data_IF_371356615319
#
_entry.id   IF_371356615319
#
_cell.length_a   1.000
_cell.length_b   1.000
_cell.length_c   1.000
_cell.angle_alpha   90.00
_cell.angle_beta   90.00
_cell.angle_gamma   90.00
#
_symmetry.space_group_name_H-M   'P 1'
#
loop_
_entity.id
_entity.type
_entity.pdbx_description
1 polymer ?
#
# COMPACT_ATOMS: atom_id res chain seq x y z
N UNK A 1 -57.18 -40.29 -38.05
CA UNK A 1 -55.68 -40.14 -38.23
C UNK A 1 -55.57 -38.90 -38.32
N UNK A 2 -55.37 -38.28 -37.02
CA UNK A 2 -54.40 -36.93 -36.92
C UNK A 2 -53.31 -37.33 -35.59
N UNK A 3 -52.05 -37.62 -35.87
CA UNK A 3 -51.25 -37.68 -34.62
C UNK A 3 -50.84 -36.22 -34.31
N UNK A 4 -51.03 -35.46 -33.15
CA UNK A 4 -50.26 -34.62 -32.92
C UNK A 4 -48.85 -34.93 -32.29
N UNK A 5 -48.02 -34.34 -32.75
CA UNK A 5 -46.63 -34.59 -32.09
C UNK A 5 -46.36 -33.33 -30.94
N UNK A 6 -46.71 -33.43 -29.70
CA UNK A 6 -46.22 -32.40 -28.42
C UNK A 6 -45.00 -32.74 -28.16
N UNK A 7 -43.69 -31.41 -28.87
CA UNK A 7 -42.48 -31.83 -28.72
C UNK A 7 -42.24 -31.17 -27.53
N UNK A 8 -42.21 -31.66 -26.30
CA UNK A 8 -41.63 -31.18 -25.02
C UNK A 8 -40.03 -30.38 -25.16
N UNK A 9 -39.91 -28.86 -25.23
CA UNK A 9 -38.97 -28.59 -25.11
C UNK A 9 -38.39 -28.63 -23.66
N UNK A 10 -37.15 -29.20 -23.24
CA UNK A 10 -36.75 -28.96 -21.65
C UNK A 10 -35.72 -27.96 -21.46
N UNK A 11 -36.07 -27.02 -20.78
CA UNK A 11 -35.05 -26.04 -20.46
C UNK A 11 -34.16 -26.10 -19.84
N UNK A 12 -32.74 -26.47 -20.36
CA UNK A 12 -31.71 -26.85 -19.51
C UNK A 12 -31.42 -25.35 -18.64
N UNK A 13 -31.64 -25.31 -17.63
CA UNK A 13 -31.30 -24.00 -16.60
C UNK A 13 -29.49 -24.80 -16.13
N UNK A 14 -28.76 -23.87 -17.23
CA UNK A 14 -27.50 -23.80 -17.11
C UNK A 14 -27.65 -22.73 -15.71
N UNK A 15 -27.07 -23.96 -14.33
CA UNK A 15 -26.71 -22.80 -13.09
C UNK A 15 -25.48 -22.31 -13.19
N UNK A 16 -25.67 -20.94 -12.98
CA UNK A 16 -24.63 -20.18 -13.18
C UNK A 16 -24.06 -20.16 -11.78
N UNK A 17 -22.45 -20.37 -11.53
CA UNK A 17 -22.19 -20.46 -10.42
C UNK A 17 -22.06 -18.70 -9.88
N UNK A 18 -22.42 -19.06 -8.77
CA UNK A 18 -22.95 -17.75 -7.83
C UNK A 18 -21.14 -17.75 -7.30
N UNK A 19 -20.65 -16.50 -7.46
CA UNK A 19 -19.36 -15.77 -7.06
C UNK A 19 -19.77 -15.88 -5.47
N UNK A 20 -18.63 -16.25 -4.86
CA UNK A 20 -18.75 -16.59 -3.42
C UNK A 20 -18.46 -14.86 -3.12
N UNK A 21 -18.87 -14.01 -2.64
CA UNK A 21 -18.76 -12.55 -1.61
C UNK A 21 -17.68 -12.78 -0.72
N UNK A 22 -16.02 -12.73 -0.86
CA UNK A 22 -15.39 -12.72 -0.06
C UNK A 22 -15.74 -11.54 1.23
N UNK A 23 -15.50 -12.42 2.41
CA UNK A 23 -15.65 -11.67 3.58
C UNK A 23 -15.13 -11.00 3.89
N UNK A 24 -15.08 -9.86 4.99
CA UNK A 24 -14.83 -8.90 5.82
C UNK A 24 -13.57 -9.39 6.84
N UNK A 25 -13.28 -10.59 7.03
CA UNK A 25 -12.53 -11.03 7.57
C UNK A 25 -11.20 -11.22 6.31
N UNK A 26 -11.51 -11.93 5.10
CA UNK A 26 -10.95 -12.37 4.05
C UNK A 26 -9.86 -10.95 3.26
N UNK A 27 -11.03 -10.26 3.13
CA UNK A 27 -10.51 -8.40 2.79
C UNK A 27 -9.46 -8.57 3.75
N UNK A 28 -9.48 -7.79 4.70
CA UNK A 28 -8.39 -8.08 6.23
C UNK A 28 -7.34 -8.52 5.59
N UNK A 29 -6.86 -10.36 5.93
CA UNK A 29 -6.18 -10.94 5.47
C UNK A 29 -5.72 -10.58 4.24
N UNK A 30 -6.58 -10.42 3.28
CA UNK A 30 -5.32 -10.09 1.93
C UNK A 30 -4.83 -8.65 1.89
N UNK A 31 -5.86 -7.86 2.49
CA UNK A 31 -4.96 -5.92 3.01
C UNK A 31 -3.83 -6.84 3.76
N UNK A 32 -3.65 -7.39 4.35
CA UNK A 32 -2.22 -7.57 5.13
C UNK A 32 -1.05 -8.74 4.38
N UNK A 33 -1.98 -9.06 3.54
CA UNK A 33 -0.80 -9.71 2.27
C UNK A 33 -0.40 -8.87 1.86
N UNK A 34 -1.30 -8.02 1.24
CA UNK A 34 -0.70 -6.87 0.45
C UNK A 34 0.21 -5.83 0.92
N UNK A 35 0.20 -5.19 1.97
CA UNK A 35 0.89 -4.30 2.69
C UNK A 35 2.52 -5.22 2.76
N UNK A 36 1.95 -6.43 3.81
CA UNK A 36 3.47 -7.29 3.82
C UNK A 36 4.22 -7.41 2.23
N UNK A 37 4.08 -7.52 1.60
CA UNK A 37 4.55 -8.17 -0.27
C UNK A 37 4.59 -7.16 -1.26
N UNK A 38 3.76 -5.76 -0.55
CA UNK A 38 4.05 -4.74 -2.00
C UNK A 38 5.02 -3.34 -2.00
N UNK A 39 6.07 -3.56 -0.92
CA UNK A 39 6.94 -3.18 -0.52
C UNK A 39 6.48 -1.54 0.67
N UNK A 40 5.87 -1.97 1.54
CA UNK A 40 5.01 -0.61 2.13
C UNK A 40 5.89 -0.05 3.08
N UNK A 41 6.42 -1.68 3.52
CA UNK A 41 7.66 -1.24 4.78
C UNK A 41 9.02 -0.98 4.45
N UNK A 42 9.28 -0.80 3.45
CA UNK A 42 10.26 -0.51 2.84
C UNK A 42 10.97 0.96 2.83
N UNK A 43 10.17 1.78 2.85
CA UNK A 43 10.27 3.10 2.77
C UNK A 43 9.11 4.02 4.46
N UNK A 44 7.79 3.14 4.19
CA UNK A 44 7.28 3.57 5.51
C UNK A 44 7.63 3.13 6.77
N UNK A 45 8.63 2.04 6.92
CA UNK A 45 8.71 1.40 8.78
C UNK A 45 10.38 2.39 8.28
N UNK A 46 10.47 2.77 9.77
CA UNK A 46 12.34 3.33 10.16
C UNK A 46 13.06 1.90 10.34
N UNK A 47 14.12 2.45 9.30
CA UNK A 47 15.24 0.79 9.90
C UNK A 47 15.58 1.43 11.37
N UNK A 48 16.32 0.33 11.50
CA UNK A 48 16.90 0.59 12.84
C UNK A 48 18.13 -0.34 12.45
N UNK A 49 19.33 -0.26 13.29
CA UNK A 49 20.89 -1.85 13.62
C UNK A 49 19.90 -2.61 14.31
N UNK A 50 20.13 -3.68 13.67
CA UNK A 50 19.96 -5.00 14.66
C UNK A 50 21.35 -5.80 14.65
N UNK A 51 21.21 -7.02 15.17
CA UNK A 51 22.22 -8.01 15.33
C UNK A 51 23.11 -8.56 13.83
N UNK A 52 22.35 -8.59 12.60
CA UNK A 52 22.26 -8.88 11.87
C UNK A 52 22.67 -8.32 10.38
N UNK A 53 22.62 -6.34 10.85
CA UNK A 53 22.68 -5.41 10.26
C UNK A 53 21.16 -5.07 10.10
N UNK A 54 20.89 -3.15 9.32
CA UNK A 54 19.78 -2.36 9.24
C UNK A 54 18.10 -3.18 9.55
N UNK A 55 17.73 -3.52 9.97
CA UNK A 55 16.11 -4.69 9.86
C UNK A 55 14.82 -3.33 10.37
N UNK A 56 13.64 -3.44 9.63
CA UNK A 56 12.87 -2.42 10.05
C UNK A 56 12.56 -3.04 11.48
N UNK A 57 12.28 -1.67 11.98
CA UNK A 57 11.61 -0.96 13.49
C UNK A 57 10.07 -1.12 13.24
N UNK A 58 9.71 -3.14 13.98
CA UNK A 58 8.27 -3.00 13.41
C UNK A 58 7.47 -2.61 14.87
N UNK A 59 8.26 -1.83 16.00
CA UNK A 59 7.25 -0.59 16.65
C UNK A 59 7.15 0.41 16.10
N UNK A 60 7.38 0.68 15.10
CA UNK A 60 7.26 2.04 14.10
C UNK A 60 6.73 1.83 13.22
N UNK A 61 6.05 0.42 12.36
CA UNK A 61 5.93 -0.33 11.26
C UNK A 61 4.61 0.90 10.73
N UNK A 62 4.74 0.91 9.52
CA UNK A 62 4.30 2.29 8.73
C UNK A 62 4.20 3.32 9.21
N UNK A 63 4.87 4.10 10.13
CA UNK A 63 5.20 5.58 10.34
C UNK A 63 5.77 6.28 9.96
N UNK A 64 6.20 6.18 8.77
CA UNK A 64 6.97 6.93 7.96
C UNK A 64 8.29 7.46 8.98
N UNK A 65 8.80 8.99 8.19
CA UNK A 65 10.06 9.27 9.24
C UNK A 65 9.49 9.72 10.66
N UNK A 66 10.24 9.45 11.69
CA UNK A 66 10.46 9.83 12.56
C UNK A 66 10.56 11.46 13.16
N UNK A 67 9.78 11.71 13.87
CA UNK A 67 9.35 13.48 14.17
C UNK A 67 10.49 13.65 14.92
N UNK A 68 11.06 12.99 15.92
CA UNK A 68 12.44 12.61 16.51
C UNK A 68 13.95 12.59 16.01
N UNK A 69 13.68 12.60 14.80
CA UNK A 69 14.99 12.19 14.08
C UNK A 69 15.12 13.47 13.05
N UNK A 70 15.26 14.85 13.55
CA UNK A 70 15.61 15.94 12.80
C UNK A 70 16.73 15.86 11.83
N UNK A 71 16.39 15.80 10.55
CA UNK A 71 17.59 16.35 9.50
C UNK A 71 17.97 17.44 9.87
N UNK A 72 18.97 18.08 10.39
CA UNK A 72 18.83 19.48 10.58
C UNK A 72 20.12 20.29 9.40
N UNK A 73 21.12 19.15 8.63
CA UNK A 73 22.11 19.37 7.46
C UNK A 73 22.03 18.56 6.61
N UNK A 74 21.92 19.08 5.34
CA UNK A 74 22.15 18.02 3.98
C UNK A 74 23.52 18.29 3.31
N UNK A 75 24.34 16.96 3.13
CA UNK A 75 25.97 17.31 2.54
C UNK A 75 25.55 18.02 1.22
N UNK A 76 26.45 18.69 0.54
CA UNK A 76 26.22 19.59 -0.94
C UNK A 76 26.23 17.89 -1.70
N UNK A 77 25.10 18.18 -2.81
CA UNK A 77 25.38 17.27 -4.20
C UNK A 77 25.29 17.38 -5.12
N UNK A 78 26.52 17.18 -5.24
CA UNK A 78 27.07 17.80 -6.49
C UNK A 78 26.58 17.12 -8.39
N UNK A 79 26.64 15.97 -7.76
CA UNK A 79 26.79 15.04 -8.96
C UNK A 79 25.43 14.82 -9.42
N UNK A 80 25.42 15.49 -11.19
CA UNK A 80 24.10 14.91 -11.22
C UNK A 80 23.43 13.08 -11.09
N UNK A 81 22.20 12.73 -10.64
CA UNK A 81 21.08 11.38 -10.68
C UNK A 81 21.85 10.86 -9.24
N UNK A 82 22.63 11.97 -8.12
CA UNK A 82 23.10 11.06 -6.73
C UNK A 82 21.84 11.50 -5.81
N UNK A 83 21.40 10.16 -5.31
CA UNK A 83 19.94 10.74 -3.79
C UNK A 83 21.25 10.35 -2.99
N UNK A 84 21.30 10.95 -1.40
CA UNK A 84 21.34 10.68 -0.21
C UNK A 84 20.29 9.89 0.42
N UNK A 85 20.25 8.79 0.87
CA UNK A 85 19.49 8.55 1.70
C UNK A 85 19.65 8.03 3.03
N UNK A 86 18.86 8.59 3.76
CA UNK A 86 19.37 8.46 5.66
C UNK A 86 19.09 7.10 5.86
N UNK A 87 19.77 6.49 7.50
CA UNK A 87 19.85 5.60 7.54
C UNK A 87 18.52 4.85 8.53
N UNK A 88 17.63 5.28 8.47
CA UNK A 88 16.32 4.85 8.32
C UNK A 88 15.45 4.65 7.42
N UNK A 89 15.95 4.75 6.11
CA UNK A 89 15.53 4.89 4.99
C UNK A 89 14.05 5.40 4.25
N UNK A 90 13.86 6.48 5.35
CA UNK A 90 12.46 7.15 5.31
C UNK A 90 12.89 7.91 4.91
N UNK A 91 13.66 9.28 4.59
CA UNK A 91 14.15 10.13 3.90
C UNK A 91 15.28 9.74 3.04
N UNK A 92 15.17 10.76 2.20
CA UNK A 92 15.75 11.23 0.57
C UNK A 92 16.08 12.94 0.21
N UNK A 93 17.55 12.70 0.47
CA UNK A 93 17.92 14.23 -0.06
C UNK A 93 18.49 14.04 -1.65
N UNK A 94 18.23 15.11 -2.47
CA UNK A 94 18.51 15.43 -3.80
C UNK A 94 18.86 16.60 -3.54
N UNK A 95 18.68 17.19 -5.10
CA UNK A 95 19.18 18.73 -5.42
C UNK A 95 17.76 19.19 -5.35
N UNK A 96 16.64 18.91 -5.24
CA UNK A 96 15.49 19.29 -4.74
C UNK A 96 14.52 19.36 -3.14
N UNK A 97 15.81 19.26 -2.26
CA UNK A 97 15.73 19.48 -0.92
C UNK A 97 15.47 17.92 -0.79
N UNK A 98 14.60 17.56 0.75
CA UNK A 98 15.31 16.43 1.62
C UNK A 98 13.13 15.97 1.24
N UNK A 99 12.90 14.76 1.08
CA UNK A 99 11.52 14.15 0.62
C UNK A 99 11.51 13.15 1.85
N UNK A 100 10.45 13.24 2.74
CA UNK A 100 10.02 12.55 3.70
C UNK A 100 8.64 11.54 3.53
N UNK A 101 9.11 10.66 4.12
CA UNK A 101 8.21 9.29 3.68
C UNK A 101 7.23 9.36 5.11
N UNK A 102 5.54 9.53 4.39
CA UNK A 102 4.45 10.28 5.08
C UNK A 102 3.97 9.07 6.05
N UNK A 103 3.32 9.18 7.41
CA UNK A 103 3.25 8.30 8.09
C UNK A 103 1.39 7.71 7.72
N UNK A 104 1.67 6.45 7.47
CA UNK A 104 0.65 5.70 6.93
C UNK A 104 -0.67 5.20 7.87
N UNK A 105 0.08 4.94 8.68
CA UNK A 105 -0.59 4.78 10.44
C UNK A 105 -2.13 5.66 10.84
N UNK A 106 -3.18 4.40 11.31
CA UNK A 106 -4.61 5.04 11.78
C UNK A 106 -4.34 6.31 12.94
N UNK A 107 -2.95 7.31 12.92
CA UNK A 107 -2.54 8.26 13.98
C UNK A 107 -3.90 9.19 13.64
N UNK A 108 -4.13 9.81 14.59
CA UNK A 108 -4.80 11.35 14.19
C UNK A 108 -4.61 12.36 13.42
N UNK A 109 -3.20 12.45 14.24
CA UNK A 109 -2.81 14.11 13.93
C UNK A 109 -1.79 13.68 12.62
N UNK A 110 -1.08 12.79 12.85
CA UNK A 110 -0.42 12.67 11.71
C UNK A 110 -0.22 11.37 10.17
N UNK A 111 -1.15 10.91 10.72
CA UNK A 111 -1.44 9.26 9.69
C UNK A 111 -2.45 10.02 8.15
N UNK A 112 -1.39 10.15 7.20
CA UNK A 112 -1.88 10.55 5.74
C UNK A 112 -3.47 9.61 5.38
N UNK A 113 -3.37 8.12 5.66
CA UNK A 113 -4.55 7.55 4.88
C UNK A 113 -5.70 8.00 5.17
N UNK A 114 -6.40 8.91 6.43
CA UNK A 114 -7.94 8.69 6.60
C UNK A 114 -8.01 10.14 5.78
N UNK A 115 -7.41 11.14 5.52
CA UNK A 115 -7.54 11.82 4.19
C UNK A 115 -8.20 11.28 2.36
N UNK A 116 -7.91 9.78 2.87
CA UNK A 116 -8.57 9.07 1.62
C UNK A 116 -9.65 8.76 1.72
N UNK A 117 -10.61 8.55 0.52
CA UNK A 117 -11.41 7.73 0.40
C UNK A 117 -11.01 6.41 -0.41
N UNK A 118 -11.93 5.05 0.14
CA UNK A 118 -11.35 4.17 -0.20
C UNK A 118 -11.52 4.18 -1.62
N UNK A 119 -12.26 4.81 -2.89
CA UNK A 119 -11.85 4.89 -4.09
C UNK A 119 -10.50 5.95 -4.39
N UNK A 120 -10.19 7.25 -3.60
CA UNK A 120 -8.96 7.72 -3.56
C UNK A 120 -7.74 6.53 -3.70
N UNK A 121 -7.72 6.06 -2.82
CA UNK A 121 -6.70 4.99 -2.39
C UNK A 121 -6.58 4.02 -3.49
N UNK A 122 -7.69 3.46 -4.10
CA UNK A 122 -7.20 2.54 -4.80
C UNK A 122 -6.92 3.24 -6.20
N UNK A 123 -7.39 4.45 -6.37
CA UNK A 123 -6.49 5.03 -7.52
C UNK A 123 -5.39 5.38 -7.22
N UNK A 124 -4.98 5.35 -6.03
CA UNK A 124 -3.50 6.39 -6.00
C UNK A 124 -2.92 4.96 -6.17
N UNK A 125 -3.33 3.81 -5.78
CA UNK A 125 -2.31 2.49 -5.60
C UNK A 125 -2.30 2.54 -7.26
N UNK A 126 -3.36 1.82 -7.59
CA UNK A 126 -3.45 1.74 -9.49
C UNK A 126 -2.81 2.93 -10.35
N UNK A 127 -2.41 4.47 -10.25
CA UNK A 127 -2.26 5.26 -11.37
C UNK A 127 -0.89 5.60 -10.66
N UNK A 128 -0.84 5.87 -9.25
CA UNK A 128 0.63 5.95 -8.74
C UNK A 128 0.17 7.98 -8.55
N UNK A 129 -0.76 8.20 -8.66
CA UNK A 129 -1.46 10.08 -8.37
C UNK A 129 -1.78 9.88 -7.05
N UNK A 130 -1.38 11.16 -6.63
CA UNK A 130 -1.91 11.66 -5.52
C UNK A 130 -3.21 12.08 -5.32
N UNK A 131 -4.38 11.32 -4.76
CA UNK A 131 -5.74 11.67 -4.84
C UNK A 131 -6.37 11.44 -5.90
N UNK A 132 -5.53 10.94 -7.31
CA UNK A 132 -6.72 10.76 -8.23
C UNK A 132 -6.14 11.80 -9.50
#
# INVERSE_FOLDING_TARGET
MKNGHLIAVAAIFLATPAFAEISKEEMIKRGEYLVATSGCNDCHTPWKMGDNGPEPDMNLMLSGHPETLAITEVPPINEPWVALTYATNTAIAGPWGVSFTANLTPDLETGVLRDYSEEQFLLAMRTGRHLG
#
